data_IF_196865640180
#
_entry.id   IF_196865640180
#
_cell.length_a   1.000
_cell.length_b   1.000
_cell.length_c   1.000
_cell.angle_alpha   90.00
_cell.angle_beta   90.00
_cell.angle_gamma   90.00
#
_symmetry.space_group_name_H-M   'P 1'
#
loop_
_entity.id
_entity.type
_entity.pdbx_description
1 polymer ?
#
# COMPACT_ATOMS: atom_id res chain seq x y z
N UNK A 1 -18.39 -41.02 -16.62
CA UNK A 1 -18.61 -39.78 -16.89
C UNK A 1 -18.37 -39.08 -15.55
N UNK A 2 -17.61 -38.61 -15.57
CA UNK A 2 -18.06 -37.79 -13.95
C UNK A 2 -17.95 -35.89 -14.73
N UNK A 3 -18.76 -35.41 -14.34
CA UNK A 3 -19.64 -33.81 -14.54
C UNK A 3 -19.21 -33.43 -13.45
N UNK A 4 -17.73 -32.84 -13.53
CA UNK A 4 -17.31 -31.68 -13.05
C UNK A 4 -18.02 -30.53 -12.40
N UNK A 5 -18.62 -29.73 -11.83
CA UNK A 5 -19.03 -28.51 -12.31
C UNK A 5 -18.35 -27.59 -11.90
N UNK A 6 -17.78 -27.08 -12.91
CA UNK A 6 -17.16 -25.89 -12.56
C UNK A 6 -17.61 -24.35 -12.07
N UNK A 7 -17.84 -24.27 -10.61
CA UNK A 7 -17.89 -23.53 -9.60
C UNK A 7 -16.95 -22.30 -10.31
N UNK A 8 -17.16 -21.50 -11.33
CA UNK A 8 -15.87 -19.97 -11.27
C UNK A 8 -17.22 -19.57 -10.04
N UNK A 9 -16.69 -19.35 -8.76
CA UNK A 9 -16.93 -18.47 -7.86
C UNK A 9 -15.76 -17.10 -8.62
N UNK A 10 -16.43 -15.94 -9.32
CA UNK A 10 -15.77 -14.71 -9.78
C UNK A 10 -15.41 -14.09 -8.73
N UNK A 11 -14.03 -13.50 -8.35
CA UNK A 11 -13.28 -13.28 -7.70
C UNK A 11 -13.10 -11.78 -8.37
N UNK A 12 -14.22 -11.16 -7.42
CA UNK A 12 -14.44 -9.92 -7.75
C UNK A 12 -13.26 -9.34 -7.33
N UNK A 13 -12.25 -8.43 -7.79
CA UNK A 13 -11.45 -7.30 -7.33
C UNK A 13 -12.17 -5.96 -7.32
N UNK A 14 -12.71 -5.86 -6.46
CA UNK A 14 -11.72 -4.52 -5.58
C UNK A 14 -10.56 -3.95 -5.99
N UNK A 15 -10.50 -3.35 -7.31
CA UNK A 15 -10.15 -1.65 -7.84
C UNK A 15 -10.28 -1.31 -6.35
N UNK A 16 -8.60 -1.04 -6.48
CA UNK A 16 -8.81 0.83 -5.61
C UNK A 16 -9.85 1.41 -5.50
N UNK A 17 -10.29 1.70 -6.67
CA UNK A 17 -11.70 2.83 -6.63
C UNK A 17 -12.89 2.66 -5.75
N UNK A 18 -13.14 1.07 -5.07
CA UNK A 18 -14.05 0.95 -4.38
C UNK A 18 -13.82 0.67 -2.78
N UNK A 19 -12.35 1.56 -2.41
CA UNK A 19 -12.09 2.01 -1.28
C UNK A 19 -12.84 3.36 -0.90
N UNK A 20 -13.39 3.57 0.70
CA UNK A 20 -13.77 4.97 0.84
C UNK A 20 -12.21 5.81 0.25
N UNK A 21 -12.55 6.88 0.00
CA UNK A 21 -11.70 8.07 -0.74
C UNK A 21 -10.18 8.43 0.49
N UNK A 22 -10.47 8.21 1.87
CA UNK A 22 -9.20 8.16 2.39
C UNK A 22 -8.78 7.16 2.55
N UNK A 23 -8.75 5.93 2.88
CA UNK A 23 -8.15 4.97 2.52
C UNK A 23 -7.60 4.66 1.12
N UNK A 24 -7.66 4.86 0.22
CA UNK A 24 -7.28 4.98 -0.96
C UNK A 24 -6.29 5.97 -0.86
N UNK A 25 -6.68 7.22 -0.69
CA UNK A 25 -5.45 8.06 -0.27
C UNK A 25 -4.49 7.81 0.56
N UNK A 26 -4.22 7.25 1.60
CA UNK A 26 -3.76 6.33 2.59
C UNK A 26 -2.89 5.59 1.57
N UNK A 27 -3.59 4.27 1.03
CA UNK A 27 -2.42 3.73 0.35
C UNK A 27 -1.51 4.32 -1.15
N UNK A 28 -2.04 5.32 -1.57
CA UNK A 28 -1.08 5.80 -2.11
C UNK A 28 0.20 6.85 -1.72
N UNK A 29 -0.25 7.47 -0.64
CA UNK A 29 0.83 7.80 0.16
C UNK A 29 1.56 6.71 0.68
N UNK A 30 1.37 5.79 1.70
CA UNK A 30 2.23 4.60 1.37
C UNK A 30 2.42 3.85 0.50
N UNK A 31 2.57 3.83 -0.47
CA UNK A 31 3.28 3.60 -1.98
C UNK A 31 4.71 4.40 -2.31
N UNK A 32 4.30 5.96 -2.10
CA UNK A 32 5.41 6.94 -2.29
C UNK A 32 6.01 7.20 -1.36
N UNK A 33 5.71 6.71 0.27
CA UNK A 33 6.83 7.02 1.46
C UNK A 33 7.62 6.01 1.17
N UNK A 34 7.15 4.75 0.61
CA UNK A 34 8.21 3.68 0.35
C UNK A 34 9.18 3.70 -1.03
N UNK A 35 8.65 4.50 -1.74
CA UNK A 35 9.05 4.32 -2.85
C UNK A 35 10.26 5.27 -2.88
N UNK A 36 9.91 6.38 -1.93
CA UNK A 36 11.42 7.70 -1.70
C UNK A 36 12.46 6.44 -0.78
N UNK A 37 11.65 6.42 0.50
CA UNK A 37 12.46 5.27 1.51
C UNK A 37 13.63 4.83 0.67
N UNK A 38 13.45 4.02 -0.59
CA UNK A 38 13.78 3.11 -1.20
C UNK A 38 14.88 4.05 -2.26
N UNK A 39 15.18 5.19 -2.36
CA UNK A 39 15.89 6.13 -3.07
C UNK A 39 17.19 6.90 -2.01
N UNK A 40 17.06 6.83 -0.66
CA UNK A 40 17.85 7.13 -0.04
C UNK A 40 19.17 6.72 -0.06
N UNK A 41 20.62 7.29 0.02
CA UNK A 41 22.02 7.10 -0.51
C UNK A 41 22.71 6.86 0.76
N UNK A 42 22.26 7.78 2.13
CA UNK A 42 22.72 7.73 3.27
C UNK A 42 24.21 8.32 3.20
N UNK A 43 24.47 9.15 2.69
CA UNK A 43 25.81 9.61 2.02
C UNK A 43 25.71 11.26 2.42
N UNK A 44 24.20 11.81 2.66
CA UNK A 44 23.91 13.36 2.78
C UNK A 44 24.36 14.39 2.29
N UNK A 45 23.61 13.36 0.62
CA UNK A 45 23.59 14.44 -0.49
C UNK A 45 22.61 15.45 -0.37
N UNK A 46 22.80 15.77 -1.21
CA UNK A 46 21.52 17.35 -1.76
C UNK A 46 20.58 16.41 -2.29
N UNK A 47 20.52 15.32 -2.49
CA UNK A 47 19.22 14.46 -3.07
C UNK A 47 18.88 13.87 -1.95
N UNK A 48 19.82 13.02 -0.62
CA UNK A 48 19.07 13.09 0.24
C UNK A 48 18.04 13.83 1.16
N UNK A 49 18.66 15.38 0.94
CA UNK A 49 17.86 16.24 1.58
C UNK A 49 16.75 16.55 1.17
N UNK A 50 16.70 16.57 0.03
CA UNK A 50 15.51 16.65 -1.09
C UNK A 50 14.86 15.65 -1.06
N UNK A 51 14.43 14.20 -0.78
CA UNK A 51 14.17 13.39 -0.11
C UNK A 51 13.30 13.50 1.05
N UNK A 52 14.24 13.67 1.77
CA UNK A 52 13.89 14.30 3.85
C UNK A 52 12.88 15.32 3.31
N UNK A 53 12.79 16.38 2.67
CA UNK A 53 11.72 17.38 2.48
C UNK A 53 10.64 16.81 1.78
N UNK A 54 10.32 15.83 0.80
CA UNK A 54 9.30 15.39 -0.11
C UNK A 54 8.94 13.88 0.80
N UNK A 55 9.32 12.90 1.51
CA UNK A 55 8.96 12.66 3.22
C UNK A 55 8.06 13.12 3.94
N UNK A 56 8.41 14.05 4.26
CA UNK A 56 8.55 15.30 5.29
C UNK A 56 6.51 16.14 4.96
N UNK A 57 6.92 16.48 3.40
CA UNK A 57 5.12 17.36 3.14
C UNK A 57 4.53 15.88 3.15
N UNK A 58 4.42 14.38 2.63
CA UNK A 58 3.97 13.21 2.41
C UNK A 58 3.56 12.55 3.68
N UNK A 59 4.09 13.66 4.93
CA UNK A 59 3.74 13.02 6.38
C UNK A 59 4.28 11.32 6.60
N UNK A 60 5.18 11.32 6.00
CA UNK A 60 5.79 9.67 6.02
C UNK A 60 6.25 9.19 7.32
N UNK A 61 6.74 10.35 8.23
CA UNK A 61 6.35 9.86 9.69
C UNK A 61 5.52 9.31 10.58
N UNK A 62 4.26 9.47 10.04
CA UNK A 62 3.22 8.69 10.92
C UNK A 62 2.63 7.56 10.11
N UNK A 63 3.72 7.08 8.95
CA UNK A 63 3.28 5.93 7.70
C UNK A 63 2.69 4.32 8.29
N UNK A 64 3.77 4.37 9.62
CA UNK A 64 3.66 2.84 10.02
C UNK A 64 1.93 2.75 10.89
N UNK A 65 2.00 3.88 11.72
CA UNK A 65 0.81 3.87 12.69
C UNK A 65 -0.42 3.87 11.80
N UNK A 66 -0.52 3.94 10.87
CA UNK A 66 -1.27 4.63 10.00
C UNK A 66 -1.87 3.13 9.22
N UNK A 67 -0.65 2.51 8.92
CA UNK A 67 -0.43 1.16 8.38
C UNK A 67 -0.90 0.35 9.42
N UNK A 68 -0.48 -0.23 10.59
CA UNK A 68 -0.99 -1.01 11.58
C UNK A 68 -2.40 -0.50 11.75
N UNK A 69 -2.89 0.56 11.75
CA UNK A 69 -4.69 0.93 11.75
C UNK A 69 -5.46 0.57 10.34
N UNK A 70 -4.48 0.60 9.49
CA UNK A 70 -5.66 -0.03 8.15
C UNK A 70 -5.28 -1.44 8.25
N UNK A 71 -4.58 -2.29 8.54
CA UNK A 71 -4.22 -3.68 8.59
C UNK A 71 -5.36 -4.48 9.65
N UNK A 72 -5.35 -3.35 10.82
CA UNK A 72 -6.89 -3.85 11.61
C UNK A 72 -7.76 -3.48 11.22
N UNK A 73 -8.51 -2.55 10.66
CA UNK A 73 -9.60 -2.07 9.60
C UNK A 73 -10.29 -2.67 8.71
N UNK A 74 -8.93 -3.50 8.14
CA UNK A 74 -9.31 -4.50 7.15
C UNK A 74 -8.89 -6.44 7.11
N UNK A 75 -8.61 -6.16 8.29
CA UNK A 75 -8.51 -7.55 8.87
C UNK A 75 -8.57 -8.81 8.58
N UNK A 76 -10.01 -8.61 8.44
CA UNK A 76 -11.13 -10.13 7.43
C UNK A 76 -10.93 -9.86 5.82
N UNK A 77 -10.51 -8.47 5.37
CA UNK A 77 -10.93 -8.52 3.63
C UNK A 77 -10.09 -8.66 3.14
N UNK A 78 -9.72 -9.83 2.85
CA UNK A 78 -8.14 -10.21 2.10
C UNK A 78 -7.90 -10.00 1.16
N UNK A 79 -8.79 -8.92 0.38
CA UNK A 79 -8.69 -8.59 -1.04
C UNK A 79 -8.07 -7.10 -0.76
N UNK A 80 -8.55 -6.31 0.24
CA UNK A 80 -7.91 -4.86 0.66
C UNK A 80 -6.73 -5.35 1.30
N UNK A 81 -6.08 -6.18 1.73
CA UNK A 81 -5.32 -6.72 2.42
C UNK A 81 -3.92 -6.91 1.45
N UNK A 82 -4.47 -7.94 0.56
CA UNK A 82 -4.32 -8.35 -0.78
C UNK A 82 -3.57 -7.05 -1.61
N UNK A 83 -3.94 -6.21 -1.62
CA UNK A 83 -3.13 -4.71 -2.00
C UNK A 83 -2.42 -4.28 -1.35
N UNK A 84 -2.33 -4.15 -0.06
CA UNK A 84 -1.12 -3.61 1.04
C UNK A 84 -0.01 -4.48 0.66
N UNK A 85 -0.43 -5.82 0.55
CA UNK A 85 0.81 -7.09 0.67
C UNK A 85 1.41 -6.41 -0.69
N UNK A 86 1.20 -6.25 -1.70
CA UNK A 86 1.31 -6.02 -2.82
C UNK A 86 2.24 -4.78 -3.12
N UNK A 87 1.87 -3.80 -2.41
CA UNK A 87 2.59 -2.67 -2.26
C UNK A 87 3.83 -2.77 -1.21
N UNK A 88 4.18 -4.23 -0.56
CA UNK A 88 5.17 -4.05 0.54
C UNK A 88 5.88 -5.47 -0.53
N UNK A 89 5.61 -5.58 -1.59
CA UNK A 89 6.46 -6.45 -2.26
C UNK A 89 7.84 -6.14 -2.74
N UNK A 90 8.81 -6.65 -2.09
CA UNK A 90 10.18 -5.76 -2.95
C UNK A 90 10.05 -6.05 -4.17
N UNK A 91 10.87 -5.00 -4.97
CA UNK A 91 10.63 -5.04 -6.52
C UNK A 91 12.03 -5.57 -6.88
#
# INVERSE_FOLDING_TARGET
MMVIPAFTTPALAASKNALPKEDQQFLKRYELCDHFAGEFNGDRSERDAELNREMAKLRCGSIDQEEKAFRKKYAHNKKVMATLIQLDAPY
#
